data_IF_791449051743
#
_entry.id   IF_791449051743
#
_cell.length_a   1.000
_cell.length_b   1.000
_cell.length_c   1.000
_cell.angle_alpha   90.00
_cell.angle_beta   90.00
_cell.angle_gamma   90.00
#
_symmetry.space_group_name_H-M   'P 1'
#
loop_
_entity.id
_entity.type
_entity.pdbx_description
1 polymer ?
#
# COMPACT_ATOMS: atom_id res chain seq x y z
N UNK A 1 11.07 -0.02 -0.07
CA UNK A 1 11.26 -0.53 -1.64
C UNK A 1 10.87 -2.30 -1.74
N UNK A 2 11.36 -3.34 -1.16
CA UNK A 2 11.15 -4.43 -0.80
C UNK A 2 10.16 -4.81 -0.58
N UNK A 3 9.58 -4.59 0.77
CA UNK A 3 8.53 -4.79 1.30
C UNK A 3 7.44 -4.69 0.56
N UNK A 4 7.44 -3.60 0.21
CA UNK A 4 6.11 -2.85 -1.12
C UNK A 4 5.81 -3.57 -2.40
N UNK A 5 6.84 -4.17 -3.12
CA UNK A 5 6.88 -5.59 -3.77
C UNK A 5 6.58 -6.67 -3.45
N UNK A 6 6.81 -6.76 -1.93
CA UNK A 6 6.58 -8.45 -1.33
C UNK A 6 4.71 -8.27 -1.16
N UNK A 7 4.26 -6.98 -0.38
CA UNK A 7 2.86 -6.94 -0.09
C UNK A 7 1.76 -7.09 -1.42
N UNK A 8 3.01 -6.65 -2.51
CA UNK A 8 1.99 -6.47 -3.81
C UNK A 8 2.14 -7.54 -4.53
N UNK A 9 3.20 -8.89 -4.43
CA UNK A 9 3.09 -9.65 -5.01
C UNK A 9 1.81 -11.03 -4.12
N UNK A 10 1.71 -10.89 -2.72
CA UNK A 10 0.35 -11.30 -1.74
C UNK A 10 -0.48 -11.80 -2.17
N UNK A 11 -1.52 -10.74 -3.39
CA UNK A 11 -2.74 -10.94 -3.82
C UNK A 11 -2.75 -11.99 -5.26
N UNK A 12 -1.51 -12.28 -5.60
CA UNK A 12 -1.41 -13.11 -6.59
C UNK A 12 -1.37 -14.21 -6.40
N UNK A 13 -0.77 -14.52 -5.38
CA UNK A 13 -0.10 -15.74 -4.51
C UNK A 13 -1.69 -16.40 -4.00
N UNK A 14 -1.97 -15.49 -2.67
CA UNK A 14 -2.33 -15.73 -1.31
C UNK A 14 -3.69 -14.61 -1.30
N UNK A 15 -4.58 -14.74 -2.21
CA UNK A 15 -5.55 -13.12 -2.13
C UNK A 15 -6.67 -13.26 -0.61
N UNK A 16 -7.27 -14.34 -0.51
CA UNK A 16 -7.78 -15.20 0.18
C UNK A 16 -7.07 -14.60 1.77
N UNK A 17 -6.13 -15.69 2.33
CA UNK A 17 -5.04 -15.25 3.14
C UNK A 17 -4.73 -14.06 3.77
N UNK A 18 -4.14 -13.93 2.82
CA UNK A 18 -3.61 -12.05 2.40
C UNK A 18 -4.71 -11.29 3.18
N UNK A 19 -5.96 -11.24 2.56
CA UNK A 19 -7.09 -10.40 2.99
C UNK A 19 -7.29 -10.60 4.22
N UNK A 20 -7.28 -12.05 4.78
CA UNK A 20 -7.65 -12.29 5.88
C UNK A 20 -6.41 -11.75 7.19
N UNK A 21 -5.40 -11.49 7.08
CA UNK A 21 -4.45 -11.35 7.99
C UNK A 21 -4.18 -9.97 8.12
N UNK A 22 -4.86 -9.00 6.89
CA UNK A 22 -5.00 -7.51 6.77
C UNK A 22 -6.38 -7.57 7.98
N UNK A 23 -7.12 -8.35 8.22
CA UNK A 23 -8.49 -8.38 9.04
C UNK A 23 -9.71 -8.22 8.51
N UNK A 24 -9.82 -8.54 7.16
CA UNK A 24 -11.03 -8.65 6.56
C UNK A 24 -11.55 -10.21 7.09
N UNK A 25 -12.87 -9.63 6.58
CA UNK A 25 -14.23 -10.48 7.04
C UNK A 25 -13.93 -11.49 5.94
N UNK A 26 -13.81 -13.08 5.50
CA UNK A 26 -14.56 -14.28 4.95
C UNK A 26 -15.62 -13.52 4.00
N UNK A 27 -16.59 -12.95 4.49
CA UNK A 27 -17.51 -12.47 3.60
C UNK A 27 -17.75 -11.48 2.32
N UNK A 28 -16.16 -10.83 2.76
CA UNK A 28 -15.81 -10.07 1.63
C UNK A 28 -14.99 -10.67 0.41
N UNK A 29 -14.66 -11.90 0.72
CA UNK A 29 -13.54 -12.33 -0.41
C UNK A 29 -14.51 -12.83 -1.69
N UNK A 30 -14.56 -11.95 -2.63
CA UNK A 30 -15.25 -11.91 -3.46
C UNK A 30 -14.01 -11.59 -4.66
N UNK A 31 -15.22 -12.19 -6.03
CA UNK A 31 -14.09 -12.32 -7.40
C UNK A 31 -13.80 -10.53 -7.76
N UNK A 32 -14.47 -9.62 -7.42
CA UNK A 32 -13.90 -8.66 -7.33
C UNK A 32 -13.04 -7.85 -6.35
N UNK A 33 -13.25 -7.94 -5.59
CA UNK A 33 -12.20 -7.77 -4.11
C UNK A 33 -10.78 -8.32 -4.34
N UNK A 34 -10.68 -9.25 -5.42
CA UNK A 34 -9.45 -10.01 -5.53
C UNK A 34 -9.16 -9.84 -6.62
N UNK A 35 -9.52 -9.16 -7.61
CA UNK A 35 -9.49 -8.46 -8.77
C UNK A 35 -8.44 -7.19 -8.59
N UNK A 36 -9.75 -6.23 -7.42
CA UNK A 36 -8.84 -5.35 -7.26
C UNK A 36 -7.73 -5.64 -6.10
N UNK A 37 -7.61 -6.18 -5.16
CA UNK A 37 -6.16 -6.50 -3.99
C UNK A 37 -5.05 -6.60 -5.49
N UNK A 38 -5.22 -7.37 -6.68
CA UNK A 38 -4.72 -7.47 -7.72
C UNK A 38 -4.13 -6.66 -8.46
N UNK A 39 -5.03 -5.18 -8.52
CA UNK A 39 -4.52 -4.51 -9.45
C UNK A 39 -3.83 -3.12 -8.14
N UNK A 40 -3.95 -3.38 -7.20
CA UNK A 40 -3.22 -2.69 -5.86
C UNK A 40 -2.04 -3.38 -5.59
N UNK A 41 -1.84 -4.72 -5.87
CA UNK A 41 -0.43 -5.07 -5.99
C UNK A 41 0.28 -4.99 -7.33
N UNK A 42 -0.04 -5.06 -8.31
CA UNK A 42 0.41 -4.58 -9.83
C UNK A 42 1.24 -3.17 -9.38
N UNK A 43 0.58 -2.00 -8.64
CA UNK A 43 0.59 -0.32 -8.69
C UNK A 43 1.71 -1.01 -7.18
N UNK A 44 1.66 -1.78 -6.39
CA UNK A 44 2.74 -1.58 -5.27
C UNK A 44 4.17 -1.87 -5.59
N UNK A 45 3.76 -2.78 -6.77
CA UNK A 45 5.29 -3.64 -7.18
C UNK A 45 5.88 -2.58 -8.20
N UNK A 46 5.25 -2.00 -8.77
CA UNK A 46 5.52 -0.92 -9.45
C UNK A 46 5.89 0.53 -9.22
N UNK A 47 5.58 0.67 -8.05
CA UNK A 47 6.05 1.46 -7.36
C UNK A 47 7.30 1.54 -6.45
N UNK A 48 7.51 -0.08 -5.94
CA UNK A 48 8.92 -0.79 -5.13
C UNK A 48 9.78 -0.86 -6.46
N UNK A 49 9.62 -0.99 -6.98
CA UNK A 49 10.34 -1.29 -8.54
C UNK A 49 10.75 0.29 -9.33
N UNK A 50 10.07 1.61 -9.19
CA UNK A 50 10.01 2.89 -9.62
C UNK A 50 11.05 3.48 -8.16
N UNK A 51 11.00 3.05 -7.06
CA UNK A 51 11.55 3.66 -5.86
C UNK A 51 13.20 2.71 -6.23
N UNK A 52 13.26 1.94 -6.67
CA UNK A 52 15.04 1.03 -6.96
C UNK A 52 15.64 1.81 -8.17
N UNK A 53 14.78 1.49 -8.84
CA UNK A 53 15.44 2.57 -10.34
C UNK A 53 15.79 3.90 -9.59
N UNK A 54 15.02 4.64 -9.29
CA UNK A 54 15.33 6.00 -8.52
C UNK A 54 16.97 5.59 -7.74
N UNK A 55 16.84 4.96 -6.90
CA UNK A 55 18.16 5.25 -6.48
C UNK A 55 19.61 5.22 -7.21
N UNK A 56 19.59 4.66 -8.45
CA UNK A 56 20.19 4.92 -9.58
C UNK A 56 20.38 6.44 -10.12
N UNK A 57 19.34 7.10 -9.73
CA UNK A 57 19.44 8.37 -10.23
C UNK A 57 19.15 9.68 -9.18
N UNK A 58 20.32 10.13 -8.17
CA UNK A 58 20.19 11.01 -7.87
C UNK A 58 19.24 11.96 -7.77
N UNK A 59 18.61 12.56 -9.24
CA UNK A 59 18.35 14.01 -9.68
C UNK A 59 16.89 13.70 -9.80
N UNK A 60 16.08 12.73 -9.82
CA UNK A 60 14.45 12.44 -9.19
C UNK A 60 14.29 11.66 -8.59
N UNK A 61 14.91 10.94 -7.58
CA UNK A 61 14.59 9.90 -6.25
C UNK A 61 14.15 11.10 -4.89
N UNK A 62 14.34 12.48 -4.85
CA UNK A 62 13.76 12.68 -3.76
C UNK A 62 12.07 13.16 -4.83
N UNK A 63 11.85 13.54 -5.89
CA UNK A 63 10.34 13.17 -6.09
C UNK A 63 9.97 11.84 -6.29
N UNK A 64 10.38 10.51 -6.39
CA UNK A 64 10.05 9.57 -6.94
C UNK A 64 9.12 8.85 -4.96
N UNK A 65 10.57 9.38 -4.31
CA UNK A 65 10.26 9.17 -2.33
C UNK A 65 8.83 9.90 -2.15
N UNK A 66 8.62 11.29 -2.56
CA UNK A 66 7.43 12.53 -2.20
C UNK A 66 6.49 11.52 -3.14
N UNK A 67 6.44 10.51 -4.49
CA UNK A 67 5.44 10.37 -5.14
C UNK A 67 4.79 8.75 -4.10
N UNK A 68 5.92 8.49 -3.87
CA UNK A 68 5.23 7.39 -3.12
C UNK A 68 4.72 7.50 -1.71
N UNK A 69 4.87 8.19 -0.89
CA UNK A 69 4.41 9.07 0.46
C UNK A 69 3.22 9.68 0.16
N UNK A 70 2.74 10.10 -1.37
CA UNK A 70 1.35 10.71 -1.85
C UNK A 70 0.75 9.43 -2.26
N UNK A 71 1.28 8.55 -2.74
CA UNK A 71 0.22 7.27 -3.06
C UNK A 71 0.30 6.49 -1.54
N UNK A 72 0.72 6.74 -0.74
CA UNK A 72 0.23 6.01 0.51
C UNK A 72 -0.79 6.57 1.71
N UNK A 73 -0.33 8.73 0.99
CA UNK A 73 -1.71 9.29 1.99
C UNK A 73 -2.65 8.87 1.29
N UNK A 74 -2.71 8.88 0.34
CA UNK A 74 -4.33 8.06 -0.80
C UNK A 74 -4.46 7.23 -0.27
N UNK A 75 -3.92 6.08 -0.23
CA UNK A 75 -4.46 4.71 0.46
C UNK A 75 -5.22 4.65 1.80
N UNK A 76 -4.03 5.93 2.82
CA UNK A 76 -4.45 5.91 4.03
C UNK A 76 -5.95 6.90 4.17
N UNK A 77 -5.93 7.71 3.16
CA UNK A 77 -7.46 8.64 3.18
C UNK A 77 -8.37 7.21 2.33
N UNK A 78 -8.48 6.58 1.21
CA UNK A 78 -9.39 5.69 0.72
C UNK A 78 -9.94 4.47 1.86
N UNK A 79 -8.62 4.04 2.64
CA UNK A 79 -8.96 3.03 4.16
C UNK A 79 -9.53 3.58 5.18
N UNK A 80 -9.21 5.36 5.22
CA UNK A 80 -10.06 5.78 6.14
C UNK A 80 -11.42 5.89 6.32
N UNK A 81 -11.97 6.20 4.84
CA UNK A 81 -13.31 6.07 4.71
C UNK A 81 -14.20 4.96 5.23
N UNK A 82 -14.01 3.18 4.86
CA UNK A 82 -14.82 2.64 5.60
C UNK A 82 -14.48 2.79 7.49
N UNK A 83 -13.88 3.66 8.00
CA UNK A 83 -13.72 3.51 9.06
C UNK A 83 -14.79 4.71 10.04
N UNK A 84 -14.57 5.82 8.67
CA UNK A 84 -15.51 7.31 9.31
C UNK A 84 -17.03 6.41 9.10
N UNK A 85 -17.15 5.60 7.69
CA UNK A 85 -18.88 5.53 7.28
C UNK A 85 -18.99 4.66 8.10
N UNK A 86 -18.43 3.91 8.97
CA UNK A 86 -18.75 2.54 9.67
C UNK A 86 -19.44 1.35 8.87
N UNK A 87 -18.51 0.90 7.93
CA UNK A 87 -19.13 -0.25 6.82
C UNK A 87 -18.92 -1.79 7.23
N UNK A 88 -18.29 -1.87 8.29
CA UNK A 88 -18.18 -3.48 8.66
C UNK A 88 -16.91 -3.83 8.50
N UNK A 89 -16.05 -3.05 8.08
CA UNK A 89 -14.56 -3.73 7.79
C UNK A 89 -13.82 -2.91 8.65
N UNK A 90 -14.26 -2.80 10.10
CA UNK A 90 -13.01 -1.37 11.05
C UNK A 90 -11.74 -2.22 10.46
N UNK A 91 -11.62 -3.66 11.06
CA UNK A 91 -10.21 -4.00 11.77
C UNK A 91 -9.49 -4.23 10.17
N UNK A 92 -10.25 -4.47 9.09
CA UNK A 92 -9.85 -4.54 7.28
C UNK A 92 -9.30 -3.21 7.97
N UNK A 93 -9.97 -1.90 7.71
CA UNK A 93 -9.64 -0.73 7.25
C UNK A 93 -8.66 -0.06 8.27
N UNK A 94 -8.71 -0.56 9.44
CA UNK A 94 -7.39 0.36 10.36
C UNK A 94 -6.57 -0.78 10.17
N UNK A 95 -6.15 -1.57 10.21
CA UNK A 95 -4.76 -2.51 9.99
C UNK A 95 -4.48 -2.03 8.54
N UNK A 96 -4.72 -1.80 7.61
CA UNK A 96 -4.87 -1.20 6.29
C UNK A 96 -3.86 0.73 6.47
N UNK A 97 -4.74 1.06 7.05
CA UNK A 97 -4.32 2.65 7.24
C UNK A 97 -3.35 2.45 7.80
N UNK A 98 -3.09 1.71 9.21
CA UNK A 98 -1.41 1.49 9.52
C UNK A 98 -0.87 0.91 8.37
N UNK A 99 -0.81 0.58 7.78
CA UNK A 99 0.43 0.33 7.09
C UNK A 99 0.78 1.28 6.09
N UNK A 100 -0.56 1.96 5.45
CA UNK A 100 -0.40 3.11 4.52
C UNK A 100 0.43 4.14 5.33
N UNK A 101 0.16 4.40 6.70
CA UNK A 101 0.60 5.27 7.27
C UNK A 101 2.49 5.19 7.61
N UNK A 102 2.78 3.82 8.35
CA UNK A 102 4.00 3.22 8.52
C UNK A 102 5.09 3.81 6.99
N UNK A 103 4.10 3.18 5.69
CA UNK A 103 4.53 3.32 4.40
C UNK A 103 5.02 4.90 4.40
N UNK A 104 3.92 5.44 4.27
CA UNK A 104 4.04 6.91 4.00
C UNK A 104 5.16 7.44 4.40
N UNK A 105 5.25 7.82 6.08
CA UNK A 105 6.23 8.24 6.74
C UNK A 105 7.52 7.66 6.52
N UNK A 106 7.73 6.21 6.42
CA UNK A 106 8.82 5.75 5.83
C UNK A 106 9.21 6.56 4.38
N UNK A 107 8.75 6.53 3.57
CA UNK A 107 9.25 7.41 2.32
C UNK A 107 9.44 8.92 2.32
N UNK A 108 8.62 9.78 3.95
CA UNK A 108 8.55 11.08 4.12
C UNK A 108 10.51 11.07 4.82
N UNK A 109 10.83 10.21 5.70
CA UNK A 109 12.31 9.70 6.86
C UNK A 109 12.76 9.86 5.50
N UNK A 110 13.20 9.15 4.51
CA UNK A 110 13.89 9.36 3.48
C UNK A 110 14.32 9.64 2.24
N UNK A 111 12.90 11.02 1.81
CA UNK A 111 12.92 12.40 1.05
C UNK A 111 14.01 13.36 2.05
N UNK A 112 13.48 13.27 3.00
CA UNK A 112 14.47 14.14 4.31
C UNK A 112 15.74 14.03 4.16
N UNK A 113 16.11 12.71 4.17
CA UNK A 113 17.79 12.51 4.12
C UNK A 113 18.22 12.60 2.80
N UNK A 114 17.23 12.66 1.71
CA UNK A 114 17.81 12.77 0.31
C UNK A 114 17.91 14.15 -0.53
N UNK A 115 17.52 15.18 0.74
CA UNK A 115 17.37 16.38 -0.09
C UNK A 115 18.31 17.14 0.26
#
# INVERSE_FOLDING_TARGET
AFARIGLGLAPFLAAGPAARLVGFPASHDTATARLMGRFFGVRDIGLGVLALWGLTRPEVLPFILLFNAFMDAGDLVATGIPLVKRQGIDRGAALSALMAAIGGSSWIAMWLVTR
#
